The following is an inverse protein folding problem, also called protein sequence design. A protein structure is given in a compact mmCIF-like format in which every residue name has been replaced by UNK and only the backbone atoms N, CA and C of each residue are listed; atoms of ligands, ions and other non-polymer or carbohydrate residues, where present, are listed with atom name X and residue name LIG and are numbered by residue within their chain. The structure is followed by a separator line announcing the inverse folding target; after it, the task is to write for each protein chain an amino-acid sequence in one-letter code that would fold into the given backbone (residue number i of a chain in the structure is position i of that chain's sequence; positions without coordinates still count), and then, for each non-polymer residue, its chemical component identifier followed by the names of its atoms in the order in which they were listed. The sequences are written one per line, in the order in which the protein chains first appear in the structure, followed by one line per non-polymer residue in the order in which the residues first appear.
data_IF_101526186898
#
_entry.id   IF_101526186898
#
_cell.length_a   1.000
_cell.length_b   1.000
_cell.length_c   1.000
_cell.angle_alpha   90.00
_cell.angle_beta   90.00
_cell.angle_gamma   90.00
#
_symmetry.space_group_name_H-M   'P 1'
#
loop_
_entity.id
_entity.type
_entity.pdbx_description
1 polymer ?
#
# COMPACT_ATOMS: atom_id res chain seq x y z
N UNK A 1 14.16 8.36 12.41
CA UNK A 1 12.87 8.55 11.74
C UNK A 1 13.32 9.65 10.98
N UNK A 2 12.95 9.49 9.47
CA UNK A 2 13.19 10.75 8.63
C UNK A 2 11.91 11.58 8.83
N UNK A 3 10.19 10.63 8.62
CA UNK A 3 9.66 11.00 8.43
C UNK A 3 8.02 10.43 8.90
N UNK A 4 7.18 10.84 8.51
CA UNK A 4 5.77 9.76 8.83
C UNK A 4 5.05 9.30 7.44
N UNK A 5 5.02 8.29 6.84
CA UNK A 5 4.18 8.04 5.69
C UNK A 5 2.79 7.58 6.19
N UNK A 6 1.83 8.39 5.98
CA UNK A 6 0.37 8.07 6.26
C UNK A 6 0.08 7.10 5.67
N UNK A 7 -0.24 5.92 5.91
CA UNK A 7 -1.46 5.33 4.86
C UNK A 7 -2.77 5.45 4.49
N UNK A 8 -3.10 6.22 3.65
CA UNK A 8 -4.77 6.97 4.05
C UNK A 8 -4.67 8.08 4.48
N UNK A 9 -5.98 8.48 5.06
CA UNK A 9 -7.04 7.70 5.09
C UNK A 9 -8.23 7.42 3.96
N UNK A 10 -7.83 7.79 2.83
CA UNK A 10 -8.71 8.14 1.87
C UNK A 10 -8.60 6.80 0.64
N UNK A 11 -8.78 6.04 1.06
CA UNK A 11 -8.91 4.49 0.42
C UNK A 11 -10.44 4.07 -0.24
N UNK A 12 -10.17 3.42 -1.63
CA UNK A 12 -11.64 3.09 -2.20
C UNK A 12 -11.14 1.50 -2.03
N UNK A 13 -10.25 0.72 -1.51
CA UNK A 13 -10.49 -0.51 -1.30
C UNK A 13 -9.63 -0.88 0.00
N UNK A 14 -10.17 -1.17 1.10
CA UNK A 14 -9.71 -1.88 2.38
C UNK A 14 -9.33 -3.02 2.27
N UNK A 15 -8.08 -3.50 2.36
CA UNK A 15 -7.42 -4.66 2.00
C UNK A 15 -8.09 -5.61 3.04
N UNK A 16 -7.52 -5.40 4.50
CA UNK A 16 -8.08 -6.57 5.81
C UNK A 16 -9.47 -6.09 6.16
N UNK A 17 -9.76 -4.57 5.92
CA UNK A 17 -10.89 -3.80 6.37
C UNK A 17 -11.98 -3.87 5.95
N UNK A 18 -12.39 -4.48 4.74
CA UNK A 18 -13.53 -4.17 3.62
C UNK A 18 -14.81 -4.10 4.21
N UNK A 19 -14.87 -4.89 4.87
CA UNK A 19 -16.56 -5.23 5.69
C UNK A 19 -16.66 -4.40 6.85
N UNK A 20 -17.91 -3.21 6.21
CA UNK A 20 -18.93 -3.11 7.20
C UNK A 20 -18.06 -1.34 7.57
N UNK A 21 -16.72 -0.78 6.67
CA UNK A 21 -16.36 0.06 6.87
C UNK A 21 -16.32 1.16 5.70
N UNK A 22 -16.64 2.39 5.82
CA UNK A 22 -16.37 3.58 4.98
C UNK A 22 -15.14 4.17 5.94
N UNK A 23 -14.47 4.82 3.91
CA UNK A 23 -13.57 5.74 4.22
C UNK A 23 -14.15 6.69 4.40
N UNK A 24 -13.77 8.26 4.80
CA UNK A 24 -13.90 9.64 3.89
C UNK A 24 -13.06 9.58 2.41
N UNK A 25 -13.81 10.46 1.78
CA UNK A 25 -13.66 10.91 0.49
C UNK A 25 -12.16 11.80 0.85
N UNK A 26 -11.69 12.11 -0.09
CA UNK A 26 -10.61 12.84 -0.36
C UNK A 26 -10.83 14.11 0.41
N UNK A 27 -10.38 15.39 0.81
CA UNK A 27 -10.75 16.72 1.22
C UNK A 27 -9.19 16.93 1.44
N UNK A 28 -9.16 18.37 1.14
CA UNK A 28 -7.93 19.20 0.69
C UNK A 28 -8.25 19.87 2.59
N UNK A 29 -9.31 20.37 3.10
CA UNK A 29 -9.13 21.09 4.41
C UNK A 29 -8.77 19.96 5.80
N UNK A 30 -9.29 18.44 5.40
CA UNK A 30 -9.17 17.49 6.34
C UNK A 30 -7.47 17.07 6.39
N UNK A 31 -6.87 16.76 5.20
CA UNK A 31 -5.44 16.38 4.76
C UNK A 31 -4.60 18.10 4.99
N UNK A 32 -4.98 19.21 5.31
CA UNK A 32 -4.00 20.20 5.94
C UNK A 32 -4.64 19.76 7.37
N UNK A 33 -4.96 19.63 7.99
CA UNK A 33 -5.49 19.40 9.56
C UNK A 33 -4.37 17.81 10.04
N UNK A 34 -4.27 16.96 9.20
CA UNK A 34 -3.68 16.15 9.38
C UNK A 34 -1.90 16.09 9.34
N UNK A 35 -1.82 16.59 8.10
CA UNK A 35 -0.53 17.37 8.08
C UNK A 35 0.39 18.14 8.72
N UNK A 36 -0.78 19.37 9.37
CA UNK A 36 -0.59 20.05 10.73
C UNK A 36 -0.16 19.70 12.24
N UNK A 37 -1.56 18.50 12.25
CA UNK A 37 -0.88 17.33 13.38
C UNK A 37 0.29 16.61 13.27
N UNK A 38 1.00 16.77 12.29
CA UNK A 38 1.93 15.68 11.96
C UNK A 38 3.06 16.51 12.37
N UNK A 39 3.03 17.79 12.55
CA UNK A 39 4.44 19.11 13.15
C UNK A 39 4.95 18.94 12.33
N UNK A 40 4.98 18.96 11.08
CA UNK A 40 5.90 19.07 10.38
C UNK A 40 6.70 18.24 9.41
N UNK A 41 6.07 16.83 10.25
CA UNK A 41 6.60 15.59 10.03
C UNK A 41 6.22 14.61 8.76
N UNK A 42 4.95 15.15 8.53
CA UNK A 42 4.60 14.36 7.30
C UNK A 42 5.69 13.97 6.23
N UNK A 43 5.87 13.10 5.82
CA UNK A 43 6.67 12.88 4.26
C UNK A 43 6.32 12.19 3.28
N UNK A 44 5.28 11.76 3.54
CA UNK A 44 4.25 11.26 2.27
C UNK A 44 3.09 10.77 2.92
N UNK A 45 1.85 10.67 1.84
CA UNK A 45 0.63 10.32 2.37
C UNK A 45 0.21 9.36 1.10
N UNK A 46 -0.39 8.43 1.13
CA UNK A 46 -0.85 7.33 0.42
C UNK A 46 -2.63 7.50 0.42
N UNK A 47 -2.92 7.29 -0.92
CA UNK A 47 -4.26 7.74 -1.57
C UNK A 47 -4.97 7.33 -2.60
N UNK A 48 -5.92 6.32 -2.51
CA UNK A 48 -6.88 6.34 -4.09
C UNK A 48 -7.15 7.03 -4.66
N UNK A 49 -6.36 7.39 -6.35
CA UNK A 49 -6.69 8.54 -7.09
C UNK A 49 -7.72 8.80 -7.78
N UNK A 50 -9.05 7.69 -7.60
CA UNK A 50 -9.82 7.72 -8.51
C UNK A 50 -10.90 8.52 -7.74
N UNK A 51 -10.83 8.60 -6.64
CA UNK A 51 -11.76 9.19 -5.65
C UNK A 51 -11.86 10.39 -6.22
N UNK A 52 -13.22 11.17 -5.86
CA UNK A 52 -13.60 12.40 -5.69
C UNK A 52 -12.77 13.28 -5.06
N UNK A 53 -11.72 14.37 -5.78
CA UNK A 53 -11.14 15.33 -4.76
C UNK A 53 -10.10 14.69 -4.62
N UNK A 54 -9.50 14.02 -4.93
CA UNK A 54 -8.19 12.77 -4.92
C UNK A 54 -7.12 14.09 -5.66
N UNK A 55 -7.21 14.68 -6.42
CA UNK A 55 -6.66 15.11 -7.43
C UNK A 55 -6.17 16.43 -6.69
N UNK A 56 -7.54 17.25 -5.85
CA UNK A 56 -7.21 18.40 -5.60
C UNK A 56 -5.88 18.27 -4.32
N UNK A 57 -6.47 17.38 -3.31
CA UNK A 57 -5.47 16.43 -2.42
C UNK A 57 -4.10 16.37 -2.53
N UNK A 58 -3.44 15.33 -3.90
CA UNK A 58 -2.41 15.21 -4.51
C UNK A 58 -2.12 16.74 -4.87
N UNK A 59 -2.45 17.71 -5.52
CA UNK A 59 -1.94 19.06 -5.47
C UNK A 59 -1.37 19.59 -4.30
N UNK A 60 -2.44 19.65 -3.59
CA UNK A 60 -1.98 20.09 -2.12
C UNK A 60 -0.87 19.68 -1.64
N UNK A 61 -0.33 18.08 -1.61
CA UNK A 61 0.59 17.26 -0.86
C UNK A 61 1.70 17.99 -1.76
N UNK A 62 1.45 17.82 -2.94
CA UNK A 62 3.36 18.05 -3.38
C UNK A 62 3.46 19.43 -3.32
N UNK A 63 2.41 20.47 -3.58
CA UNK A 63 2.96 21.84 -3.41
C UNK A 63 3.06 21.90 -1.49
N UNK A 64 3.32 20.97 -1.08
CA UNK A 64 3.58 21.24 0.51
C UNK A 64 5.24 20.18 0.42
N UNK A 65 5.30 19.81 -0.51
CA UNK A 65 6.93 19.19 -1.06
C UNK A 65 6.24 17.47 -0.04
N UNK A 66 5.59 16.91 0.23
CA UNK A 66 5.16 15.99 0.50
C UNK A 66 4.76 14.87 -0.61
N UNK A 67 5.50 13.12 -0.30
CA UNK A 67 5.74 12.82 -1.47
C UNK A 67 3.70 12.09 -1.14
N UNK A 68 3.50 11.28 -2.64
CA UNK A 68 2.21 10.90 -2.70
C UNK A 68 2.31 9.62 -3.32
N UNK A 69 1.28 8.66 -2.66
CA UNK A 69 1.76 7.14 -3.22
C UNK A 69 0.06 6.47 -3.62
N UNK A 70 0.26 5.96 -4.36
CA UNK A 70 -1.11 5.10 -4.69
C UNK A 70 -1.32 4.21 -3.87
N UNK A 71 -2.08 3.43 -3.20
CA UNK A 71 -2.45 2.57 -2.30
C UNK A 71 -4.20 2.63 -2.43
N UNK A 72 -4.62 1.65 -1.63
CA UNK A 72 -6.24 0.82 -1.81
C UNK A 72 -6.81 1.33 -2.49
N UNK A 73 -6.43 1.57 -4.20
CA UNK A 73 -7.55 1.45 -4.64
C UNK A 73 -8.24 0.46 -5.71
N UNK A 74 -9.54 1.04 -6.11
CA UNK A 74 -10.58 0.31 -7.22
C UNK A 74 -10.01 0.62 -8.49
N UNK A 75 -9.09 1.25 -8.94
CA UNK A 75 -9.00 2.01 -10.28
C UNK A 75 -8.44 1.07 -11.00
N UNK A 76 -9.17 1.07 -12.51
CA UNK A 76 -8.76 0.36 -13.40
C UNK A 76 -7.15 1.17 -14.21
N UNK A 77 -6.73 0.22 -15.45
CA UNK A 77 -5.87 0.79 -15.48
C UNK A 77 -5.60 2.43 -16.31
N UNK A 78 -6.75 2.63 -16.94
CA UNK A 78 -7.01 4.24 -17.25
C UNK A 78 -6.93 5.00 -16.20
N UNK A 79 -7.57 5.31 -15.29
CA UNK A 79 -8.14 6.18 -13.94
C UNK A 79 -6.35 6.14 -13.78
N UNK A 80 -5.18 5.46 -13.37
CA UNK A 80 -4.64 4.97 -12.93
C UNK A 80 -3.19 5.88 -13.86
N UNK A 81 -3.39 5.69 -15.33
CA UNK A 81 -2.87 6.50 -16.25
C UNK A 81 -2.82 8.10 -16.47
N UNK A 82 -4.43 8.03 -16.40
CA UNK A 82 -5.36 9.81 -16.27
C UNK A 82 -4.51 10.12 -14.99
N UNK A 83 -4.75 9.62 -14.09
CA UNK A 83 -4.32 10.13 -12.53
C UNK A 83 -2.40 10.71 -12.54
N UNK A 84 -1.41 9.69 -13.35
CA UNK A 84 -0.25 10.42 -13.57
C UNK A 84 -0.15 10.93 -14.56
N UNK A 85 -1.01 11.49 -15.51
CA UNK A 85 -0.48 12.21 -16.52
C UNK A 85 -1.02 13.78 -15.59
N UNK A 86 -2.09 13.86 -14.97
CA UNK A 86 -2.84 15.23 -13.83
C UNK A 86 -1.98 15.63 -13.16
N UNK A 87 -1.68 14.09 -12.07
CA UNK A 87 -0.83 14.78 -11.12
C UNK A 87 0.27 14.38 -10.59
N UNK A 88 0.66 13.06 -10.74
CA UNK A 88 1.26 12.19 -10.45
C UNK A 88 1.48 11.24 -9.42
N UNK A 89 2.35 10.50 -8.76
CA UNK A 89 2.37 9.95 -7.91
C UNK A 89 3.86 9.32 -7.78
N UNK A 90 4.68 9.60 -6.56
CA UNK A 90 5.80 9.35 -6.51
C UNK A 90 6.38 7.36 -6.09
N UNK A 91 4.89 6.77 -5.29
CA UNK A 91 5.47 5.36 -4.69
C UNK A 91 4.10 4.95 -5.02
N UNK A 92 4.27 3.29 -5.28
CA UNK A 92 2.80 2.74 -5.36
C UNK A 92 3.22 1.80 -3.94
N UNK A 93 2.53 1.92 -2.89
CA UNK A 93 2.68 1.50 -1.83
C UNK A 93 2.32 0.33 -2.05
N UNK A 94 2.71 -1.43 -0.97
CA UNK A 94 2.70 -2.62 -0.94
C UNK A 94 1.82 -2.86 -2.07
N UNK A 95 2.72 -2.59 -3.18
CA UNK A 95 2.22 -3.05 -4.66
C UNK A 95 1.48 -4.85 -4.99
N UNK A 96 0.46 -4.07 -5.80
CA UNK A 96 -0.49 -5.71 -5.72
C UNK A 96 -1.32 -5.81 -4.64
N UNK A 97 -1.13 -5.33 -3.74
CA UNK A 97 -2.11 -5.67 -2.45
C UNK A 97 -2.85 -4.27 -2.20
N UNK A 98 -4.64 -4.45 -2.04
CA UNK A 98 -5.35 -3.45 -2.34
C UNK A 98 -5.67 -3.10 -3.55
N UNK A 99 -5.38 -3.88 -4.35
CA UNK A 99 -5.82 -3.21 -5.61
C UNK A 99 -5.97 -4.02 -6.72
N UNK A 100 -6.69 -3.52 -8.09
CA UNK A 100 -6.74 -4.39 -8.85
C UNK A 100 -5.37 -5.07 -9.88
N UNK A 101 -5.74 -6.52 -9.88
CA UNK A 101 -4.27 -7.07 -10.74
C UNK A 101 -4.74 -7.28 -12.17
N UNK A 102 -3.66 -7.99 -12.67
CA UNK A 102 -3.35 -7.89 -14.16
C UNK A 102 -4.13 -8.63 -14.61
N UNK A 103 -4.94 -8.64 -15.46
CA UNK A 103 -6.29 -9.56 -16.41
C UNK A 103 -5.89 -8.95 -18.08
N UNK A 104 -6.21 -9.80 -18.87
CA UNK A 104 -5.74 -9.70 -20.46
C UNK A 104 -6.42 -8.68 -21.23
N UNK A 105 -7.64 -8.19 -20.55
CA UNK A 105 -8.70 -7.25 -20.95
C UNK A 105 -8.27 -5.95 -20.53
N UNK A 106 -7.77 -6.05 -19.07
CA UNK A 106 -7.75 -4.45 -18.64
C UNK A 106 -6.16 -5.01 -17.44
N UNK A 107 -5.18 -4.44 -17.74
CA UNK A 107 -3.74 -4.72 -16.68
C UNK A 107 -4.34 -4.21 -14.94
N UNK A 108 -5.01 -3.69 -14.73
CA UNK A 108 -5.75 -2.84 -13.58
C UNK A 108 -4.67 -1.90 -13.00
N UNK A 109 -5.12 -1.42 -11.71
CA UNK A 109 -3.91 -0.56 -11.15
C UNK A 109 -2.25 -0.87 -11.07
N UNK A 110 -2.13 -2.47 -10.83
CA UNK A 110 -0.85 -2.98 -10.64
C UNK A 110 -0.27 -3.24 -12.05
N UNK A 111 -0.99 -4.07 -13.06
CA UNK A 111 -0.30 -3.20 -14.42
C UNK A 111 0.07 -1.99 -14.67
N UNK A 112 -1.17 -0.77 -14.56
CA UNK A 112 -0.80 0.18 -15.27
C UNK A 112 0.56 0.88 -14.35
N UNK A 113 0.34 0.93 -12.98
CA UNK A 113 1.94 0.83 -12.30
C UNK A 113 3.46 0.85 -12.78
N UNK A 114 3.34 -1.00 -12.54
CA UNK A 114 4.47 -1.22 -13.25
C UNK A 114 4.67 -0.94 -14.84
N UNK A 115 3.59 -0.52 -15.42
CA UNK A 115 4.13 0.17 -16.66
C UNK A 115 4.70 1.57 -16.70
N UNK A 116 4.49 2.17 -15.69
CA UNK A 116 4.97 3.78 -15.43
C UNK A 116 6.31 3.76 -15.53
N UNK A 117 6.71 4.78 -15.83
CA UNK A 117 8.12 5.59 -15.73
C UNK A 117 7.96 5.85 -14.47
N UNK A 118 9.22 6.30 -13.80
CA UNK A 118 9.40 7.50 -12.69
C UNK A 118 9.01 6.79 -11.15
N UNK A 119 8.72 5.93 -10.95
CA UNK A 119 7.73 5.51 -9.72
C UNK A 119 9.15 4.81 -8.64
N UNK A 120 8.42 4.67 -7.57
CA UNK A 120 8.89 3.59 -6.32
C UNK A 120 8.04 2.49 -6.06
N UNK A 121 8.16 1.34 -5.53
CA UNK A 121 7.42 0.62 -6.01
C UNK A 121 7.70 0.00 -4.08
N UNK A 122 6.95 0.23 -3.34
CA UNK A 122 6.92 -0.77 -2.06
C UNK A 122 6.37 -2.20 -2.35
N UNK A 123 7.32 -3.45 -2.20
CA UNK A 123 6.83 -4.88 -2.02
C UNK A 123 6.83 -5.32 -0.64
N UNK A 124 6.04 -6.05 -0.11
CA UNK A 124 5.95 -7.03 0.99
C UNK A 124 6.33 -8.39 0.21
N UNK A 125 7.78 -9.34 0.26
CA UNK A 125 8.08 -9.80 0.04
C UNK A 125 8.58 -11.04 0.99
N UNK A 126 7.12 -11.99 1.63
CA UNK A 126 6.86 -12.36 2.74
C UNK A 126 6.30 -13.52 1.95
N UNK A 127 6.29 -13.67 0.71
CA UNK A 127 5.27 -15.18 -0.25
C UNK A 127 4.59 -15.42 0.52
N UNK A 128 3.58 -14.33 1.51
CA UNK A 128 2.15 -14.54 1.85
C UNK A 128 1.46 -13.73 0.79
N UNK A 129 1.61 -12.54 0.83
CA UNK A 129 0.96 -11.02 0.19
C UNK A 129 1.64 -11.14 -1.24
N UNK A 130 2.81 -11.62 -1.62
CA UNK A 130 3.11 -11.49 -3.11
C UNK A 130 3.98 -13.40 -3.11
N UNK A 131 2.93 -13.47 -4.04
CA UNK A 131 3.98 -15.04 -4.37
C UNK A 131 4.95 -14.89 -5.59
N UNK A 132 5.95 -15.72 -5.05
CA UNK A 132 7.44 -15.82 -5.79
C UNK A 132 7.23 -15.11 -7.38
N UNK A 133 6.19 -16.34 -8.02
CA UNK A 133 6.40 -15.78 -9.76
C UNK A 133 5.93 -14.46 -9.79
N UNK A 134 5.39 -13.62 -8.98
CA UNK A 134 4.55 -12.54 -9.26
C UNK A 134 6.24 -11.46 -8.93
N UNK A 135 6.36 -11.86 -7.77
CA UNK A 135 8.24 -10.72 -7.38
C UNK A 135 9.23 -11.32 -8.79
N UNK A 136 9.07 -12.44 -9.20
CA UNK A 136 9.72 -12.71 -10.60
C UNK A 136 9.53 -12.04 -11.73
N UNK A 137 8.40 -11.58 -11.60
CA UNK A 137 8.13 -10.53 -12.96
C UNK A 137 7.74 -9.61 -12.74
N UNK A 138 8.04 -8.55 -11.12
CA UNK A 138 8.13 -7.30 -10.76
C UNK A 138 9.43 -7.00 -11.18
N UNK A 139 10.43 -7.82 -10.85
CA UNK A 139 11.94 -7.51 -10.81
C UNK A 139 12.32 -7.66 -12.17
N UNK A 140 11.49 -8.56 -13.12
CA UNK A 140 12.04 -8.17 -14.60
C UNK A 140 11.58 -7.00 -15.28
N UNK A 141 10.40 -6.76 -15.17
CA UNK A 141 9.88 -5.56 -15.37
C UNK A 141 10.12 -3.84 -14.92
N UNK A 142 11.04 -4.08 -13.73
CA UNK A 142 11.58 -2.55 -13.16
C UNK A 142 12.99 -3.24 -12.43
N UNK A 143 13.62 -2.15 -12.69
CA UNK A 143 15.04 -2.37 -12.00
C UNK A 143 14.54 -1.99 -10.62
N UNK A 144 15.62 -3.18 -10.05
CA UNK A 144 16.12 -3.39 -8.85
C UNK A 144 15.87 -1.97 -7.87
N UNK A 145 16.44 -1.44 -8.39
CA UNK A 145 16.84 -0.05 -7.45
C UNK A 145 15.26 1.10 -7.78
N UNK A 146 14.62 0.52 -7.96
CA UNK A 146 12.92 0.91 -7.60
C UNK A 146 12.50 0.78 -6.47
N UNK A 147 12.38 -0.99 -6.13
CA UNK A 147 11.83 -1.22 -4.96
C UNK A 147 12.65 -0.55 -3.56
N UNK A 148 11.13 -0.81 -3.42
CA UNK A 148 11.73 -0.61 -1.50
C UNK A 148 10.98 -1.78 -0.94
N UNK A 149 11.33 -2.50 -0.12
CA UNK A 149 11.23 -3.56 0.75
C UNK A 149 10.46 -3.23 1.88
N UNK A 150 9.11 -3.50 1.88
CA UNK A 150 8.96 -3.39 3.84
C UNK A 150 8.10 -4.41 4.23
N UNK A 151 7.99 -4.52 4.34
CA UNK A 151 6.98 -5.56 6.29
C UNK A 151 5.57 -5.49 6.41
N UNK A 152 5.18 -4.20 6.43
CA UNK A 152 3.61 -3.71 6.46
C UNK A 152 3.44 -4.46 7.82
N UNK A 153 3.83 -3.95 8.70
CA UNK A 153 4.44 -5.07 9.90
C UNK A 153 2.88 -4.89 10.87
N UNK A 154 2.17 -5.72 10.74
CA UNK A 154 0.90 -6.36 11.77
C UNK A 154 1.25 -5.46 12.97
N UNK A 155 0.09 -4.84 14.14
CA UNK A 155 0.75 -4.91 15.68
C UNK A 155 0.80 -5.58 16.63
N UNK A 156 0.58 -7.07 15.70
CA UNK A 156 0.72 -8.44 16.40
C UNK A 156 2.14 -9.18 15.68
N UNK A 157 2.70 -8.39 14.82
CA UNK A 157 4.04 -8.52 14.47
C UNK A 157 5.15 -9.36 15.76
N UNK A 158 5.79 -10.51 15.77
CA UNK A 158 6.80 -10.69 16.62
C UNK A 158 6.12 -11.40 18.00
N UNK A 159 4.82 -11.57 17.82
CA UNK A 159 3.93 -12.32 19.27
C UNK A 159 3.96 -13.69 19.08
N UNK A 160 3.68 -14.45 19.98
CA UNK A 160 3.78 -16.03 19.26
C UNK A 160 2.67 -16.47 18.56
N UNK A 161 2.63 -17.43 18.35
CA UNK A 161 1.27 -17.79 17.46
C UNK A 161 0.16 -18.38 18.30
N UNK A 162 -0.95 -17.21 17.91
CA UNK A 162 -2.04 -17.40 18.54
C UNK A 162 -3.38 -16.54 18.26
N UNK A 163 -4.28 -16.32 19.07
CA UNK A 163 -5.50 -15.14 18.77
C UNK A 163 -5.21 -14.52 19.86
N UNK A 164 -5.44 -12.69 19.23
CA UNK A 164 -5.60 -11.37 19.08
C UNK A 164 -6.51 -11.07 19.37
N UNK A 165 -6.62 -9.96 19.88
CA UNK A 165 -7.85 -9.06 20.12
C UNK A 165 -7.41 -7.72 19.87
N UNK A 166 -7.87 -6.79 18.83
CA UNK A 166 -7.35 -5.75 18.65
C UNK A 166 -8.61 -4.66 18.09
N UNK A 167 -9.51 -3.84 18.91
CA UNK A 167 -10.48 -2.87 18.61
C UNK A 167 -11.35 -3.68 18.47
N UNK A 168 -11.83 -4.41 18.94
CA UNK A 168 -12.90 -5.47 18.94
C UNK A 168 -12.86 -7.06 18.04
N UNK A 169 -11.95 -6.28 17.12
CA UNK A 169 -11.67 -7.93 15.89
C UNK A 169 -10.56 -8.57 16.53
N UNK A 170 -10.92 -10.13 15.89
CA UNK A 170 -9.98 -10.89 16.31
C UNK A 170 -8.80 -11.02 15.15
N UNK A 171 -7.70 -11.08 15.16
CA UNK A 171 -6.55 -11.97 14.65
C UNK A 171 -5.95 -13.05 14.94
N UNK A 172 -5.66 -13.68 13.88
CA UNK A 172 -4.67 -15.31 14.65
C UNK A 172 -3.43 -15.02 13.38
N UNK A 173 -2.14 -15.20 14.26
CA UNK A 173 -1.14 -15.08 13.74
C UNK A 173 -0.50 -17.06 13.70
N UNK A 174 0.08 -17.33 12.97
CA UNK A 174 0.39 -18.83 13.11
C UNK A 174 2.35 -18.57 13.06
N UNK A 175 2.54 -19.73 13.16
CA UNK A 175 4.22 -19.91 13.30
C UNK A 175 5.12 -19.16 12.27
N UNK A 176 4.72 -18.97 11.10
CA UNK A 176 4.88 -18.87 10.18
C UNK A 176 4.84 -17.19 9.93
N UNK A 177 4.42 -16.39 10.51
CA UNK A 177 3.96 -15.39 10.51
C UNK A 177 2.96 -14.95 9.71
N UNK A 178 2.15 -15.43 9.49
CA UNK A 178 0.85 -15.31 8.35
C UNK A 178 0.07 -14.76 9.84
N UNK A 179 -0.88 -13.72 9.66
CA UNK A 179 -1.95 -13.09 10.41
C UNK A 179 -2.96 -13.17 9.45
N UNK A 180 -4.04 -13.56 9.75
CA UNK A 180 -5.71 -13.70 9.20
C UNK A 180 -6.41 -12.72 10.23
N UNK A 181 -7.12 -12.29 9.61
CA UNK A 181 -8.61 -11.50 10.51
C UNK A 181 -9.71 -12.63 10.23
N UNK A 182 -10.44 -12.72 11.34
CA UNK A 182 -11.99 -13.03 11.35
C UNK A 182 -12.41 -13.93 10.20
N UNK A 183 -11.96 -12.98 8.98
CA UNK A 183 -12.95 -13.43 7.48
C UNK A 183 -11.35 -13.96 7.03
N UNK A 184 -10.82 -14.46 7.26
CA UNK A 184 -9.62 -15.56 7.02
C UNK A 184 -8.75 -14.39 5.92
N UNK A 185 -8.83 -12.80 5.64
CA UNK A 185 -8.12 -12.17 5.23
C UNK A 185 -6.75 -11.91 5.62
N UNK A 186 -5.44 -12.08 4.62
CA UNK A 186 -4.50 -11.80 5.35
C UNK A 186 -4.38 -10.11 5.73
N UNK A 187 -3.91 -9.51 6.73
CA UNK A 187 -3.67 -8.58 7.70
C UNK A 187 -1.84 -8.35 8.07
N UNK A 188 -1.65 -7.67 7.09
CA UNK A 188 0.05 -7.04 6.86
C UNK A 188 0.89 -8.60 7.54
N UNK A 189 2.29 -7.97 7.56
CA UNK A 189 2.89 -9.16 7.97
C UNK A 189 3.89 -9.09 9.11
N UNK A 190 3.72 -10.38 9.41
CA UNK A 190 3.64 -10.42 10.92
C UNK A 190 5.63 -11.28 10.95
N UNK A 191 5.80 -10.77 10.28
CA UNK A 191 7.62 -11.22 10.22
C UNK A 191 8.52 -10.04 9.87
N UNK A 192 9.57 -9.47 10.50
CA UNK A 192 10.30 -8.46 10.05
C UNK A 192 10.77 -8.53 7.86
N UNK A 193 11.38 -7.27 7.67
CA UNK A 193 11.40 -6.60 6.09
C UNK A 193 12.94 -7.68 6.31
N UNK A 194 13.98 -8.05 7.20
CA UNK A 194 15.19 -8.95 7.40
C UNK A 194 14.89 -10.05 7.16
N UNK A 195 13.64 -10.57 7.53
CA UNK A 195 13.42 -12.32 7.17
C UNK A 195 12.29 -12.18 6.31
N UNK A 196 12.18 -11.48 5.54
CA UNK A 196 11.58 -11.06 3.93
C UNK A 196 12.31 -11.16 2.94
N UNK A 197 13.62 -10.27 3.13
CA UNK A 197 14.99 -10.40 2.70
C UNK A 197 15.61 -11.73 2.12
N UNK A 198 15.45 -13.20 3.61
CA UNK A 198 15.75 -14.35 3.70
C UNK A 198 15.50 -15.16 2.70
N UNK A 199 14.19 -15.02 2.66
CA UNK A 199 13.00 -15.38 1.90
C UNK A 199 13.41 -15.43 0.36
N UNK A 200 13.45 -14.06 0.00
CA UNK A 200 13.92 -13.67 -1.30
C UNK A 200 15.40 -14.20 -1.93
N UNK A 201 16.51 -14.42 -1.31
CA UNK A 201 17.46 -15.28 -1.37
C UNK A 201 17.48 -16.36 -1.61
N UNK A 202 16.71 -17.21 -0.96
CA UNK A 202 16.54 -18.85 -0.82
C UNK A 202 15.81 -19.43 -2.09
N UNK A 203 14.89 -18.42 -2.93
CA UNK A 203 14.14 -18.86 -3.95
C UNK A 203 14.49 -18.29 -5.18
#
# INVERSE_FOLDING_TARGET
IYGIHSEGPFWARGGEKTVGMSWPLPDVEETKRLTARAGGKMAMMAIAPELPGAYDVIRYLHAQGIKVACCHTAAHSREIYDALEHVGFDIATHLGNGMQGIHHRDVGALGALLLSEGLYYEVITDLNHICADMLNILFRLQPYEKFCLISDSNYIAGLPAGTYMRYGRKMFADEKGLILNSDGRICGSGKWVLYNIGQLVNH
#
